data_IF_861587890219
#
_entry.id   IF_861587890219
#
_cell.length_a   1.000
_cell.length_b   1.000
_cell.length_c   1.000
_cell.angle_alpha   90.00
_cell.angle_beta   90.00
_cell.angle_gamma   90.00
#
_symmetry.space_group_name_H-M   'P 1'
#
loop_
_entity.id
_entity.type
_entity.pdbx_description
1 polymer ?
#
# COMPACT_ATOMS: atom_id res chain seq x y z
N UNK A 1 -27.02 8.20 19.29
CA UNK A 1 -26.00 8.05 18.13
C UNK A 1 -26.01 6.74 17.94
N UNK A 2 -25.47 6.75 16.47
CA UNK A 2 -25.26 5.10 16.07
C UNK A 2 -24.32 4.66 16.90
N UNK A 3 -24.29 3.19 17.59
CA UNK A 3 -23.39 2.32 17.85
C UNK A 3 -22.76 2.12 16.98
N UNK A 4 -21.64 2.58 16.66
CA UNK A 4 -21.01 1.19 15.22
C UNK A 4 -19.86 1.05 15.90
N UNK A 5 -18.73 -0.07 14.96
CA UNK A 5 -17.58 -0.17 14.86
C UNK A 5 -16.71 0.36 14.02
N UNK A 6 -15.60 0.96 14.93
CA UNK A 6 -14.64 1.34 14.13
C UNK A 6 -13.26 1.30 14.28
N UNK A 7 -12.33 1.81 13.34
CA UNK A 7 -11.15 1.63 13.54
C UNK A 7 -10.16 2.88 13.96
N UNK A 8 -9.11 3.45 15.05
CA UNK A 8 -8.30 4.05 14.36
C UNK A 8 -7.00 3.43 14.30
N UNK A 9 -6.50 4.50 13.66
CA UNK A 9 -5.14 4.35 12.89
C UNK A 9 -4.77 5.63 13.21
N UNK A 10 -3.33 5.35 13.77
CA UNK A 10 -2.18 6.67 13.95
C UNK A 10 -0.89 6.07 13.84
N UNK A 11 -0.36 6.89 13.47
CA UNK A 11 1.34 6.99 13.74
C UNK A 11 2.23 6.72 14.54
N UNK A 12 2.94 5.63 14.37
CA UNK A 12 3.52 4.98 15.40
C UNK A 12 4.49 5.96 16.50
N UNK A 13 4.63 5.71 17.65
CA UNK A 13 5.41 6.45 18.29
C UNK A 13 7.31 6.48 17.90
N UNK A 14 8.01 7.39 17.67
CA UNK A 14 9.33 7.37 17.88
C UNK A 14 10.01 7.61 16.25
N UNK A 15 10.95 7.89 15.99
CA UNK A 15 11.95 8.13 14.83
C UNK A 15 11.47 7.34 13.63
N UNK A 16 10.65 7.98 12.65
CA UNK A 16 10.11 6.97 11.40
C UNK A 16 10.87 7.26 10.54
N UNK A 17 11.05 6.50 9.31
CA UNK A 17 11.67 6.51 8.26
C UNK A 17 10.62 7.91 7.31
N UNK A 18 10.72 8.88 7.03
CA UNK A 18 10.41 10.30 6.18
C UNK A 18 9.04 9.49 5.55
N UNK A 19 8.99 8.46 5.10
CA UNK A 19 7.62 7.93 4.24
C UNK A 19 7.32 7.09 4.67
N UNK A 20 7.52 6.15 5.89
CA UNK A 20 7.35 5.48 6.68
C UNK A 20 5.73 5.75 7.38
N UNK A 21 4.23 5.12 7.36
CA UNK A 21 3.24 5.60 8.57
C UNK A 21 2.71 6.82 7.96
N UNK A 22 2.72 7.16 6.72
CA UNK A 22 1.99 8.67 6.25
C UNK A 22 0.48 8.63 6.37
N UNK A 23 -0.12 8.64 7.45
CA UNK A 23 -1.43 8.24 7.96
C UNK A 23 -2.81 8.99 7.04
N UNK A 24 -2.23 10.42 6.67
CA UNK A 24 -2.71 11.53 6.41
C UNK A 24 -3.17 10.95 4.41
N UNK A 25 -1.71 10.46 4.15
CA UNK A 25 -1.59 9.66 2.65
C UNK A 25 -2.69 8.71 2.53
N UNK A 26 -3.00 7.67 3.54
CA UNK A 26 -3.45 6.56 3.96
C UNK A 26 -5.12 7.09 3.88
N UNK A 27 -5.00 7.82 4.66
CA UNK A 27 -6.64 8.43 4.65
C UNK A 27 -7.43 9.19 3.44
N UNK A 28 -6.23 9.86 2.75
CA UNK A 28 -6.67 10.56 1.29
C UNK A 28 -6.89 9.16 0.15
N UNK A 29 -6.09 7.78 -0.24
CA UNK A 29 -6.37 7.02 -0.48
C UNK A 29 -7.63 6.23 -0.61
N UNK A 30 -7.63 5.41 0.64
CA UNK A 30 -9.00 5.07 1.43
C UNK A 30 -10.65 5.69 0.61
N UNK A 31 -10.21 7.13 1.55
CA UNK A 31 -11.68 8.13 0.85
C UNK A 31 -11.81 8.32 -1.09
N UNK A 32 -10.96 8.38 -1.48
CA UNK A 32 -10.60 8.68 -3.19
C UNK A 32 -11.22 6.96 -3.67
N UNK A 33 -10.81 5.96 -2.75
CA UNK A 33 -10.91 4.56 -3.52
C UNK A 33 -12.16 4.36 -3.03
N UNK A 34 -13.07 4.70 -1.97
CA UNK A 34 -14.57 4.64 -1.36
C UNK A 34 -15.65 5.18 -2.48
N UNK A 35 -15.32 5.55 -3.52
CA UNK A 35 -16.56 5.93 -4.36
C UNK A 35 -15.89 5.30 -6.31
N UNK A 36 -15.12 4.35 -5.96
CA UNK A 36 -14.49 3.59 -7.10
C UNK A 36 -14.66 2.47 -6.97
N UNK A 37 -15.83 1.53 -6.14
CA UNK A 37 -16.05 0.21 -6.37
C UNK A 37 -14.67 -0.60 -5.61
N UNK A 38 -13.69 -0.09 -5.33
CA UNK A 38 -12.59 -0.91 -4.75
C UNK A 38 -12.72 -1.08 -3.52
N UNK A 39 -13.26 -2.38 -2.86
CA UNK A 39 -13.65 -2.78 -1.23
C UNK A 39 -12.80 -2.20 -0.54
N UNK A 40 -12.92 -1.00 0.31
CA UNK A 40 -12.13 -0.37 0.69
C UNK A 40 -12.88 0.42 2.51
N UNK A 41 -12.59 0.07 3.60
CA UNK A 41 -13.39 1.04 4.99
C UNK A 41 -13.49 2.61 4.67
N UNK A 42 -14.60 2.94 5.15
CA UNK A 42 -14.99 4.13 4.90
C UNK A 42 -14.05 5.38 5.93
N UNK A 43 -13.80 5.82 5.02
CA UNK A 43 -12.80 7.04 5.55
C UNK A 43 -13.63 7.51 6.39
N UNK A 44 -13.78 8.20 7.48
CA UNK A 44 -14.44 8.93 8.35
C UNK A 44 -14.30 9.92 8.97
N UNK A 45 -12.86 10.39 9.35
CA UNK A 45 -12.23 11.37 9.99
C UNK A 45 -11.05 11.22 9.87
N UNK A 46 -10.25 11.96 9.59
CA UNK A 46 -8.71 12.64 10.03
C UNK A 46 -8.39 13.88 10.86
N UNK A 47 -7.53 13.63 12.06
CA UNK A 47 -7.36 14.56 13.33
C UNK A 47 -5.80 14.86 12.78
N UNK A 48 -5.54 16.03 12.38
CA UNK A 48 -3.62 16.17 12.24
C UNK A 48 -3.47 17.15 13.31
N UNK A 49 -4.42 17.07 14.49
CA UNK A 49 -3.95 17.96 15.16
C UNK A 49 -3.07 16.84 16.65
N UNK A 50 -1.88 16.80 16.59
CA UNK A 50 -1.12 15.77 17.25
C UNK A 50 -1.50 16.05 19.03
N UNK A 51 -2.29 17.07 19.39
CA UNK A 51 -2.22 17.12 20.72
C UNK A 51 -3.89 16.43 21.54
N UNK A 52 -4.49 16.31 20.03
CA UNK A 52 -5.33 14.98 20.99
C UNK A 52 -4.98 13.84 21.54
N UNK A 53 -3.86 13.03 20.54
CA UNK A 53 -3.29 11.51 21.33
C UNK A 53 -2.12 11.24 21.10
N UNK A 54 -1.36 12.52 20.86
CA UNK A 54 -0.07 12.69 21.06
C UNK A 54 0.67 12.33 19.30
N UNK A 55 -0.28 12.21 18.32
CA UNK A 55 0.05 11.76 17.30
C UNK A 55 -1.25 11.79 16.19
N UNK A 56 -0.76 12.63 15.00
CA UNK A 56 -1.79 12.23 13.86
C UNK A 56 -2.85 10.94 13.59
N UNK A 57 -4.02 10.59 13.78
CA UNK A 57 -4.71 9.78 13.45
C UNK A 57 -5.87 10.10 12.28
N UNK A 58 -6.25 8.79 11.91
CA UNK A 58 -7.67 8.60 11.41
C UNK A 58 -8.83 7.80 12.08
N UNK A 59 -9.70 7.60 11.86
CA UNK A 59 -10.70 7.02 11.88
C UNK A 59 -11.35 6.04 10.63
N UNK A 60 -12.07 4.92 10.66
CA UNK A 60 -12.23 4.43 9.89
C UNK A 60 -13.39 3.25 10.07
N UNK A 61 -14.42 2.63 9.18
CA UNK A 61 -15.30 2.18 9.84
C UNK A 61 -14.66 0.65 9.97
N UNK A 62 -14.82 -0.32 10.68
CA UNK A 62 -14.78 -1.63 11.17
C UNK A 62 -15.02 -2.28 9.63
N UNK A 63 -14.38 -3.34 9.15
CA UNK A 63 -14.58 -4.06 8.20
C UNK A 63 -14.67 -5.58 8.51
N UNK A 64 -15.60 -6.22 8.50
CA UNK A 64 -16.42 -7.32 9.00
C UNK A 64 -15.46 -8.53 8.30
N UNK A 65 -14.74 -9.76 8.90
CA UNK A 65 -14.48 -10.50 7.95
C UNK A 65 -13.34 -11.22 8.66
N UNK A 66 -12.74 -12.19 8.30
CA UNK A 66 -11.50 -12.81 8.30
C UNK A 66 -10.57 -12.24 7.77
N UNK A 67 -8.90 -11.95 8.73
CA UNK A 67 -7.70 -11.97 8.25
C UNK A 67 -7.00 -13.40 7.96
N UNK A 68 -6.20 -13.71 7.14
CA UNK A 68 -5.61 -14.66 7.00
C UNK A 68 -4.44 -14.85 7.52
N UNK A 69 -3.67 -15.24 8.14
CA UNK A 69 -1.61 -14.91 8.25
C UNK A 69 -1.32 -16.20 7.73
N UNK A 70 -1.71 -17.33 7.11
CA UNK A 70 -1.19 -18.71 6.56
C UNK A 70 -1.79 -18.39 5.17
N UNK A 71 -1.09 -17.87 3.79
CA UNK A 71 -0.96 -17.82 2.45
C UNK A 71 -1.64 -19.78 1.92
N UNK A 72 -1.27 -20.35 2.95
CA UNK A 72 -1.62 -22.08 2.62
C UNK A 72 -3.04 -22.00 2.47
N UNK A 73 -3.90 -21.21 3.17
CA UNK A 73 -5.20 -21.02 4.03
C UNK A 73 -5.21 -22.66 4.42
N UNK A 74 -5.37 -23.23 5.04
CA UNK A 74 -4.86 -24.40 5.71
C UNK A 74 -6.34 -25.16 6.09
N UNK A 75 -7.03 -24.40 6.69
CA UNK A 75 -8.51 -24.28 7.43
C UNK A 75 -9.66 -24.24 6.31
N UNK A 76 -9.29 -23.79 5.01
CA UNK A 76 -10.39 -23.81 3.47
C UNK A 76 -10.07 -25.43 2.70
N UNK A 77 -10.75 -25.69 2.31
CA UNK A 77 -10.66 -26.82 1.36
C UNK A 77 -10.00 -26.08 0.28
N UNK A 78 -9.94 -26.84 -1.30
CA UNK A 78 -9.36 -26.81 -2.17
C UNK A 78 -10.03 -25.79 -3.10
N UNK A 79 -11.76 -25.79 -3.26
CA UNK A 79 -12.40 -25.01 -3.73
C UNK A 79 -12.52 -23.91 -3.04
N UNK A 80 -12.66 -24.00 -1.90
CA UNK A 80 -12.66 -22.29 -1.42
C UNK A 80 -11.45 -21.19 -1.15
N UNK A 81 -10.26 -22.35 -0.96
CA UNK A 81 -8.90 -21.54 -1.30
C UNK A 81 -8.63 -20.78 -2.76
N UNK A 82 -9.13 -21.49 -3.62
CA UNK A 82 -8.86 -21.33 -5.58
C UNK A 82 -9.90 -19.86 -5.49
N UNK A 83 -11.80 -19.94 -4.91
CA UNK A 83 -12.32 -18.67 -4.90
C UNK A 83 -11.64 -17.56 -4.24
N UNK A 84 -11.20 -17.92 -3.14
CA UNK A 84 -10.47 -16.75 -2.21
C UNK A 84 -9.55 -15.96 -3.18
N UNK A 85 -9.06 -17.00 -3.70
CA UNK A 85 -7.73 -16.27 -4.52
C UNK A 85 -7.99 -15.23 -5.79
N UNK A 86 -8.80 -16.18 -6.29
CA UNK A 86 -9.74 -15.26 -7.57
C UNK A 86 -9.81 -14.20 -7.04
N UNK A 87 -10.46 -14.17 -5.91
CA UNK A 87 -11.32 -12.47 -5.46
C UNK A 87 -9.97 -12.08 -5.21
N UNK A 88 -8.92 -11.81 -4.45
CA UNK A 88 -7.90 -11.39 -4.28
C UNK A 88 -7.02 -10.91 -6.08
N UNK A 89 -7.12 -11.55 -6.41
CA UNK A 89 -7.08 -11.01 -8.09
C UNK A 89 -7.77 -10.35 -8.48
N UNK A 90 -9.36 -10.20 -8.31
CA UNK A 90 -10.19 -9.34 -9.05
C UNK A 90 -9.89 -8.42 -8.29
N UNK A 91 -10.20 -8.07 -6.90
CA UNK A 91 -9.99 -6.84 -6.33
C UNK A 91 -8.69 -6.29 -6.82
N UNK A 92 -7.07 -6.91 -6.98
CA UNK A 92 -6.35 -6.34 -7.24
C UNK A 92 -6.50 -5.86 -8.61
N UNK A 93 -7.11 -5.80 -9.36
CA UNK A 93 -7.91 -6.17 -11.10
C UNK A 93 -8.37 -4.59 -10.87
N UNK A 94 -9.47 -4.49 -9.64
CA UNK A 94 -10.47 -3.28 -9.77
C UNK A 94 -9.34 -1.92 -9.58
N UNK A 95 -8.32 -2.18 -8.53
CA UNK A 95 -7.82 -1.38 -7.82
C UNK A 95 -6.92 -0.45 -9.11
N UNK A 96 -6.28 -1.39 -9.96
CA UNK A 96 -5.45 -1.52 -10.82
C UNK A 96 -5.94 -0.66 -12.02
N UNK A 97 -7.27 -1.01 -12.40
CA UNK A 97 -8.83 -0.22 -13.01
C UNK A 97 -9.00 1.13 -12.92
N UNK A 98 -8.85 1.90 -11.50
CA UNK A 98 -9.07 2.86 -10.93
C UNK A 98 -8.22 3.89 -11.44
N UNK A 99 -8.68 4.37 -12.41
CA UNK A 99 -8.36 6.40 -12.66
C UNK A 99 -7.60 7.05 -12.21
N UNK A 100 -6.34 7.19 -11.82
CA UNK A 100 -6.09 7.95 -10.36
C UNK A 100 -6.62 9.46 -10.81
N UNK A 101 -6.66 9.79 -11.83
CA UNK A 101 -7.10 11.69 -11.81
C UNK A 101 -8.51 11.55 -11.83
N UNK A 102 -9.68 10.84 -11.89
CA UNK A 102 -10.85 10.63 -11.91
C UNK A 102 -10.96 10.50 -10.56
N UNK A 103 -10.41 10.04 -9.95
CA UNK A 103 -10.82 9.34 -8.65
C UNK A 103 -9.86 10.77 -7.41
N UNK A 104 -9.18 11.87 -8.25
CA UNK A 104 -8.65 12.92 -7.24
C UNK A 104 -7.10 12.78 -6.46
N UNK A 105 -6.37 11.27 -7.02
CA UNK A 105 -5.29 10.86 -6.60
C UNK A 105 -4.16 11.76 -8.14
N UNK A 106 -4.57 12.26 -8.85
CA UNK A 106 -3.74 12.32 -10.07
C UNK A 106 -2.18 13.43 -9.67
N UNK A 107 -2.04 13.99 -8.74
CA UNK A 107 -0.84 14.32 -7.67
C UNK A 107 -0.20 13.65 -6.36
N UNK A 108 -1.09 12.35 -6.30
CA UNK A 108 -0.44 11.40 -5.41
C UNK A 108 0.85 10.93 -5.68
N UNK A 109 0.82 10.50 -6.77
CA UNK A 109 2.30 9.78 -7.15
C UNK A 109 3.27 10.58 -7.81
N UNK A 110 4.33 10.39 -8.34
CA UNK A 110 4.94 11.02 -9.47
C UNK A 110 4.98 9.98 -10.54
N UNK A 111 4.43 10.64 -11.64
CA UNK A 111 4.30 9.93 -12.94
C UNK A 111 5.85 9.81 -13.38
N UNK A 112 6.05 8.80 -14.52
CA UNK A 112 6.79 8.70 -15.62
C UNK A 112 8.34 8.08 -14.67
N UNK A 113 8.96 7.17 -14.86
CA UNK A 113 10.37 7.06 -14.57
C UNK A 113 10.42 6.12 -13.23
N UNK A 114 9.44 5.60 -13.11
CA UNK A 114 8.98 4.73 -12.21
C UNK A 114 10.49 3.57 -11.83
N UNK A 115 10.47 3.38 -12.49
CA UNK A 115 11.55 1.99 -12.33
C UNK A 115 13.05 2.54 -12.20
N UNK A 116 13.21 3.49 -12.77
CA UNK A 116 14.71 4.36 -12.62
C UNK A 116 14.19 4.72 -10.94
N UNK A 117 13.91 5.39 -10.81
CA UNK A 117 13.33 5.82 -9.38
C UNK A 117 13.09 4.79 -8.22
N UNK A 118 12.88 3.84 -8.41
CA UNK A 118 12.60 2.97 -7.23
C UNK A 118 14.01 2.23 -7.35
N UNK A 119 14.52 1.76 -8.41
CA UNK A 119 15.94 1.40 -8.36
C UNK A 119 17.17 2.32 -7.53
N UNK A 120 17.10 3.30 -8.07
CA UNK A 120 18.07 4.62 -7.71
C UNK A 120 17.58 4.67 -5.99
N UNK A 121 15.98 4.53 -5.70
CA UNK A 121 15.51 4.27 -3.83
C UNK A 121 16.22 3.53 -3.07
N UNK A 122 16.08 2.20 -3.95
CA UNK A 122 16.82 0.66 -3.04
C UNK A 122 18.36 0.60 -3.39
N UNK A 123 19.10 1.09 -4.17
CA UNK A 123 20.16 1.34 -4.28
C UNK A 123 21.18 2.22 -2.93
N UNK A 124 20.20 3.29 -3.00
CA UNK A 124 20.95 4.43 -1.74
C UNK A 124 20.37 3.35 -0.74
N UNK A 125 19.25 3.09 -0.27
CA UNK A 125 18.51 2.52 0.89
C UNK A 125 19.94 1.09 1.54
N UNK A 126 20.54 0.13 -0.12
CA UNK A 126 21.21 -0.71 0.36
C UNK A 126 22.40 -0.21 0.75
N UNK A 127 23.29 0.96 0.09
CA UNK A 127 24.33 1.38 0.66
C UNK A 127 24.19 2.44 2.21
N UNK A 128 22.91 2.62 3.14
CA UNK A 128 22.61 3.02 3.83
C UNK A 128 22.82 1.83 4.73
N UNK A 129 22.61 0.65 4.22
CA UNK A 129 22.21 -0.75 5.11
C UNK A 129 23.48 -1.60 5.17
N UNK A 130 24.53 -1.52 4.28
CA UNK A 130 25.49 -2.09 4.13
C UNK A 130 26.26 -2.69 5.04
N UNK A 131 26.56 -3.48 5.23
CA UNK A 131 27.35 -4.12 6.92
C UNK A 131 28.79 -4.88 6.60
N UNK A 132 28.77 -5.22 4.74
CA UNK A 132 29.51 -5.40 4.53
C UNK A 132 29.56 -5.80 2.67
N UNK A 133 30.70 -5.87 1.72
CA UNK A 133 30.18 -5.88 0.21
C UNK A 133 29.75 -7.11 -0.45
N UNK A 134 28.65 -7.50 -1.12
CA UNK A 134 28.15 -8.37 -1.33
C UNK A 134 28.30 -8.47 -2.98
N UNK A 135 29.18 -9.28 -3.38
CA UNK A 135 29.55 -9.00 -4.87
C UNK A 135 28.70 -9.09 -5.79
N UNK A 136 27.44 -9.90 -5.57
CA UNK A 136 26.42 -10.45 -6.40
C UNK A 136 25.34 -9.21 -6.31
N UNK A 137 25.61 -8.31 -5.24
CA UNK A 137 24.59 -7.14 -5.40
C UNK A 137 25.19 -6.24 -5.89
N UNK A 138 26.51 -5.44 -6.12
CA UNK A 138 27.36 -4.87 -6.79
C UNK A 138 27.45 -5.31 -8.45
N UNK A 139 27.56 -6.17 -8.56
CA UNK A 139 26.81 -6.74 -10.33
C UNK A 139 25.64 -6.56 -10.28
N UNK A 140 24.57 -6.63 -9.86
CA UNK A 140 23.44 -6.43 -10.04
C UNK A 140 23.21 -4.53 -10.22
N UNK A 141 23.49 -4.04 -9.09
CA UNK A 141 23.31 -2.64 -8.95
C UNK A 141 23.92 -2.04 -10.59
N UNK A 142 25.45 -2.90 -10.67
CA UNK A 142 25.72 -2.30 -12.28
C UNK A 142 24.79 -2.44 -13.32
N UNK A 143 24.44 -3.59 -13.54
CA UNK A 143 23.95 -4.52 -14.47
C UNK A 143 22.42 -3.65 -15.18
N UNK A 144 21.67 -3.20 -13.51
CA UNK A 144 19.97 -3.00 -13.64
C UNK A 144 19.85 -1.95 -14.85
N UNK A 145 20.81 -0.75 -14.34
CA UNK A 145 20.12 0.90 -14.89
C UNK A 145 20.29 0.03 -17.17
N UNK A 146 20.80 -0.49 -17.58
CA UNK A 146 20.61 -0.72 -18.80
C UNK A 146 19.80 -1.65 -18.99
N UNK A 147 18.77 -2.18 -18.38
CA UNK A 147 17.98 -3.38 -18.31
C UNK A 147 16.64 -2.78 -17.87
N UNK A 148 16.40 -1.50 -17.42
CA UNK A 148 15.30 -0.98 -17.19
C UNK A 148 14.33 -1.31 -18.12
N UNK A 149 12.88 -1.81 -18.23
CA UNK A 149 11.98 -1.68 -19.22
C UNK A 149 11.36 0.06 -19.04
N UNK A 150 11.23 0.56 -20.54
CA UNK A 150 11.17 1.46 -21.02
C UNK A 150 9.70 2.15 -20.36
N UNK A 151 9.70 2.96 -20.08
CA UNK A 151 8.50 3.89 -19.16
C UNK A 151 7.08 3.96 -20.56
N UNK A 152 6.16 3.39 -20.28
CA UNK A 152 5.11 3.21 -21.06
C UNK A 152 3.89 4.47 -21.06
N UNK A 153 3.91 5.30 -20.09
CA UNK A 153 3.48 6.73 -19.00
C UNK A 153 2.30 5.85 -18.67
N UNK A 154 1.82 4.26 -18.44
CA UNK A 154 0.93 3.82 -17.97
C UNK A 154 0.58 4.33 -16.27
N UNK A 155 0.01 4.93 -15.51
CA UNK A 155 -0.47 5.10 -14.41
C UNK A 155 -1.35 3.94 -13.51
N UNK A 156 -0.98 3.51 -12.97
CA UNK A 156 -2.17 3.18 -11.86
C UNK A 156 -1.79 3.12 -10.56
N UNK A 157 -3.04 2.39 -9.62
CA UNK A 157 -2.73 3.08 -8.07
C UNK A 157 -2.36 1.39 -7.76
N UNK A 158 -1.47 1.46 -7.21
CA UNK A 158 -0.40 0.11 -6.70
C UNK A 158 -0.97 0.36 -5.14
N UNK A 159 -0.95 -1.21 -4.49
CA UNK A 159 -1.06 -1.22 -2.91
C UNK A 159 -0.02 -1.37 -2.77
N UNK A 160 1.41 -1.68 -3.00
CA UNK A 160 2.10 -2.06 -2.52
C UNK A 160 2.99 -2.58 -1.72
N UNK A 161 1.73 -3.57 -1.18
CA UNK A 161 2.18 -4.41 -0.18
C UNK A 161 0.64 -5.71 -0.19
N UNK A 162 0.39 -5.57 -1.50
CA UNK A 162 -0.37 -7.05 -1.74
C UNK A 162 -0.78 -8.35 -0.94
N UNK A 163 -0.47 -8.44 0.17
CA UNK A 163 -0.23 -9.41 0.86
C UNK A 163 -2.02 -10.09 1.35
N UNK A 164 -2.19 -11.41 1.70
CA UNK A 164 -3.55 -12.02 2.48
C UNK A 164 -3.57 -11.29 3.63
N UNK A 165 -2.43 -11.31 4.14
CA UNK A 165 -2.39 -10.69 5.69
C UNK A 165 -3.01 -9.01 5.98
N UNK A 166 -2.81 -8.53 4.57
CA UNK A 166 -3.16 -7.72 4.47
C UNK A 166 -4.88 -7.19 3.90
N UNK A 167 -5.58 -8.18 3.72
CA UNK A 167 -7.05 -8.72 3.55
C UNK A 167 -7.83 -9.08 4.57
N UNK A 168 -9.18 -8.37 4.25
CA UNK A 168 -10.05 -9.08 5.18
C UNK A 168 -11.32 -9.56 4.49
#
# INVERSE_FOLDING_TARGET
>A
AASGEYVLRRKPPGVLLASAHAVDREFRVISALGATGVPVPRALHLCRDESVIGSMFYVMSRVAGTIHWDPALPALDAAARGATYAEIVRTLARLHAVDPVAAGLADYGKPGNYFARQLARWVEQYRASETGRVEPMEQLIARLPAHLPADDGAVAVAHGDYRIDNLV
#
